data_IF_441125926234
#
_entry.id   IF_441125926234
#
_cell.length_a   1.000
_cell.length_b   1.000
_cell.length_c   1.000
_cell.angle_alpha   90.00
_cell.angle_beta   90.00
_cell.angle_gamma   90.00
#
_symmetry.space_group_name_H-M   'P 1'
#
loop_
_entity.id
_entity.type
_entity.pdbx_description
1 polymer ?
#
# COMPACT_ATOMS: atom_id res chain seq x y z
N UNK A 1 8.50 2.22 6.73
CA UNK A 1 10.11 1.96 6.15
C UNK A 1 11.02 0.88 5.76
N UNK A 2 10.64 -0.64 6.02
CA UNK A 2 10.83 -1.82 5.48
C UNK A 2 10.80 -1.59 4.14
N UNK A 3 9.67 -1.67 3.38
CA UNK A 3 8.65 -1.78 2.18
C UNK A 3 9.68 -0.49 1.35
N UNK A 4 9.70 0.46 2.13
CA UNK A 4 10.32 1.92 0.77
C UNK A 4 12.30 1.55 0.95
N UNK A 5 12.80 0.77 1.58
CA UNK A 5 13.98 0.64 1.41
C UNK A 5 14.21 -0.52 0.62
N UNK A 6 12.90 -1.68 0.83
CA UNK A 6 13.18 -3.03 -0.22
C UNK A 6 12.43 -2.50 -2.19
N UNK A 7 12.31 -1.38 -2.23
CA UNK A 7 12.01 -0.84 -3.70
C UNK A 7 11.92 0.68 -3.74
N UNK A 8 13.09 0.96 -4.64
CA UNK A 8 12.67 2.28 -4.73
C UNK A 8 11.62 2.98 -5.36
N UNK A 9 10.86 1.98 -6.40
CA UNK A 9 9.78 2.38 -6.67
C UNK A 9 8.57 2.83 -5.66
N UNK A 10 8.94 2.83 -4.24
CA UNK A 10 7.99 3.42 -3.47
C UNK A 10 8.51 4.93 -2.94
N UNK A 11 9.48 5.58 -3.46
CA UNK A 11 10.10 6.66 -2.90
C UNK A 11 9.35 7.49 -2.95
N UNK A 12 8.19 7.80 -4.22
CA UNK A 12 6.95 8.80 -4.46
C UNK A 12 5.83 8.60 -3.58
N UNK A 13 5.58 7.55 -2.86
CA UNK A 13 4.40 7.03 -2.29
C UNK A 13 4.65 7.70 -0.90
N UNK A 14 2.97 8.04 -0.62
CA UNK A 14 2.90 8.86 0.46
C UNK A 14 1.79 7.87 1.52
N UNK A 15 2.31 8.28 2.57
CA UNK A 15 1.14 7.44 3.63
C UNK A 15 0.00 8.20 3.85
N UNK A 16 -0.76 6.99 3.52
CA UNK A 16 -2.77 7.11 3.79
C UNK A 16 -3.36 6.85 4.61
N UNK A 17 -3.72 7.59 5.51
CA UNK A 17 -4.61 7.09 7.00
C UNK A 17 -6.25 7.12 6.44
N UNK A 18 -6.81 6.32 6.56
CA UNK A 18 -8.16 5.99 6.06
C UNK A 18 -8.80 5.53 7.41
N UNK A 19 -9.71 5.82 7.53
CA UNK A 19 -11.24 5.23 8.38
C UNK A 19 -12.07 3.98 7.69
N UNK A 20 -12.27 3.13 7.87
CA UNK A 20 -12.22 1.95 7.48
C UNK A 20 -14.00 1.73 7.89
N UNK A 21 -15.54 1.59 6.53
CA UNK A 21 -16.24 1.76 7.47
C UNK A 21 -16.45 0.65 8.04
N UNK A 22 -17.39 0.41 9.38
CA UNK A 22 -17.56 -1.02 9.96
C UNK A 22 -18.96 -0.52 10.13
N UNK A 23 -20.24 -1.60 10.02
CA UNK A 23 -21.16 -1.35 10.18
C UNK A 23 -21.50 -1.13 12.36
N UNK A 24 -20.68 -1.89 12.76
CA UNK A 24 -20.65 -2.32 14.75
C UNK A 24 -20.62 -1.11 15.16
N UNK A 25 -20.19 0.09 14.84
CA UNK A 25 -19.78 1.16 15.45
C UNK A 25 -17.97 1.87 15.82
N UNK A 26 -17.39 0.42 15.56
CA UNK A 26 -16.05 0.54 15.76
C UNK A 26 -15.08 0.90 14.81
N UNK A 27 -14.47 2.05 15.02
CA UNK A 27 -13.32 2.74 14.33
C UNK A 27 -12.48 2.18 14.29
N UNK A 28 -12.17 1.93 12.69
CA UNK A 28 -11.04 1.11 12.04
C UNK A 28 -10.61 1.71 11.71
N UNK A 29 -8.71 2.28 11.56
CA UNK A 29 -7.93 2.92 10.75
C UNK A 29 -7.34 2.36 9.98
N UNK A 30 -6.95 2.26 9.05
CA UNK A 30 -5.51 1.71 8.23
C UNK A 30 -4.91 2.57 7.46
N UNK A 31 -3.36 2.48 7.54
CA UNK A 31 -2.55 3.01 6.72
C UNK A 31 -1.87 1.97 5.11
N UNK A 32 -2.15 3.07 4.19
CA UNK A 32 -1.44 2.97 2.77
C UNK A 32 -0.48 3.42 2.20
N UNK A 33 -0.21 3.02 1.21
CA UNK A 33 1.17 3.65 0.31
C UNK A 33 0.20 4.02 -0.17
N UNK A 34 0.26 5.56 -0.80
CA UNK A 34 -0.68 5.90 -2.13
C UNK A 34 0.40 7.17 -3.10
N UNK A 35 -0.44 7.63 -3.88
CA UNK A 35 0.35 8.51 -5.10
C UNK A 35 1.42 7.73 -6.13
N UNK A 36 1.23 6.54 -5.95
CA UNK A 36 1.53 5.74 -7.23
C UNK A 36 0.59 5.61 -8.16
N UNK A 37 1.35 5.41 -9.35
CA UNK A 37 0.50 5.15 -10.54
C UNK A 37 0.07 3.58 -10.83
N UNK A 38 -0.58 3.24 -11.42
CA UNK A 38 -1.50 2.02 -11.36
C UNK A 38 -0.83 1.09 -12.20
N UNK A 39 -0.03 1.37 -13.37
CA UNK A 39 0.50 0.89 -13.89
C UNK A 39 2.39 0.51 -13.19
N UNK A 40 2.71 1.18 -12.33
CA UNK A 40 3.97 1.01 -11.71
C UNK A 40 3.38 0.02 -9.96
N UNK A 41 2.06 0.35 -9.60
CA UNK A 41 2.39 -0.61 -8.42
C UNK A 41 1.47 -1.60 -8.26
N UNK A 42 1.52 -2.66 -9.53
CA UNK A 42 1.52 -4.02 -9.80
C UNK A 42 2.90 -4.31 -9.85
N UNK A 43 4.09 -4.20 -10.95
CA UNK A 43 5.18 -4.76 -10.37
C UNK A 43 5.79 -4.68 -9.20
N UNK A 44 5.95 -3.73 -8.42
CA UNK A 44 6.35 -3.00 -7.34
C UNK A 44 5.82 -4.29 -6.26
N UNK A 45 4.39 -4.38 -6.13
CA UNK A 45 3.75 -5.41 -5.44
C UNK A 45 4.47 -6.58 -5.97
N UNK A 46 4.18 -7.05 -6.99
CA UNK A 46 5.48 -8.46 -7.27
C UNK A 46 6.61 -8.60 -6.91
N UNK A 47 7.61 -7.52 -7.40
CA UNK A 47 8.67 -7.17 -6.28
C UNK A 47 8.96 -7.47 -4.91
N UNK A 48 8.34 -7.06 -3.90
CA UNK A 48 7.92 -6.92 -2.87
C UNK A 48 7.74 -8.16 -2.13
N UNK A 49 7.02 -9.58 -2.67
CA UNK A 49 6.32 -10.45 -2.77
C UNK A 49 7.47 -11.62 -2.75
N UNK A 50 8.47 -10.88 -4.40
CA UNK A 50 9.53 -12.14 -4.42
C UNK A 50 11.24 -11.88 -3.07
N UNK A 51 10.51 -10.36 -2.65
CA UNK A 51 11.73 -10.40 -1.26
C UNK A 51 11.12 -11.05 -0.17
N UNK A 52 9.79 -11.88 -0.49
CA UNK A 52 9.23 -12.15 1.15
C UNK A 52 8.16 -11.45 2.00
N UNK A 53 8.20 -9.72 1.36
CA UNK A 53 7.38 -9.20 1.80
C UNK A 53 5.95 -8.82 1.47
N UNK A 54 4.80 -9.05 2.34
CA UNK A 54 3.29 -8.99 2.32
C UNK A 54 3.06 -7.50 1.04
N UNK A 55 2.32 -7.67 -0.10
CA UNK A 55 1.68 -6.95 -0.58
C UNK A 55 0.53 -6.89 -1.55
N UNK A 56 -0.55 -5.75 -1.03
CA UNK A 56 -2.10 -5.54 -1.09
C UNK A 56 -2.15 -4.73 -2.21
N UNK A 57 -2.58 -5.05 -3.24
CA UNK A 57 -2.48 -4.03 -4.48
C UNK A 57 -4.38 -3.35 -3.87
N UNK A 58 -4.02 -2.39 -4.16
CA UNK A 58 -5.42 -1.66 -3.90
C UNK A 58 -5.27 -0.96 -5.32
N UNK A 59 -6.33 -1.50 -5.98
CA UNK A 59 -6.73 -0.28 -7.71
C UNK A 59 -7.96 -0.39 -7.39
N UNK A 60 -8.23 1.26 -7.32
CA UNK A 60 -10.35 1.96 -7.28
C UNK A 60 -10.58 1.66 -5.90
N UNK A 61 -10.84 2.31 -4.81
CA UNK A 61 -12.34 2.90 -4.19
C UNK A 61 -13.34 3.17 -5.08
#
# INVERSE_FOLDING_TARGET
ALARQSSGGLASAVNRIELIPTTNGRQIWRTRLAGLSATQTGPICSQLRQQGLSCILVVNQ
#
